data_IF_747595592314
#
_entry.id   IF_747595592314
#
_cell.length_a   1.000
_cell.length_b   1.000
_cell.length_c   1.000
_cell.angle_alpha   90.00
_cell.angle_beta   90.00
_cell.angle_gamma   90.00
#
_symmetry.space_group_name_H-M   'P 1'
#
loop_
_entity.id
_entity.type
_entity.pdbx_description
1 polymer ?
#
# COMPACT_ATOMS: atom_id res chain seq x y z
N UNK A 1 -47.79 -5.30 -0.62
CA UNK A 1 -46.84 -6.30 -1.65
C UNK A 1 -48.08 -5.95 -2.78
N UNK A 2 -48.07 -5.86 -4.25
CA UNK A 2 -48.62 -4.99 -5.32
C UNK A 2 -49.16 -6.96 -6.05
N UNK A 3 -49.92 -7.03 -6.41
CA UNK A 3 -50.49 -8.62 -6.50
C UNK A 3 -50.13 -9.07 -8.24
N UNK A 4 -49.75 -8.07 -8.65
CA UNK A 4 -49.87 -7.66 -10.36
C UNK A 4 -48.65 -6.86 -10.66
N UNK A 5 -47.56 -7.41 -9.58
CA UNK A 5 -45.80 -6.68 -10.00
C UNK A 5 -45.03 -7.95 -10.42
N UNK A 6 -45.56 -8.52 -11.82
CA UNK A 6 -44.35 -9.44 -12.62
C UNK A 6 -43.40 -9.07 -12.87
N UNK A 7 -42.79 -8.57 -11.43
CA UNK A 7 -41.22 -8.87 -11.83
C UNK A 7 -40.35 -9.87 -12.60
N UNK A 8 -39.99 -9.57 -13.75
CA UNK A 8 -39.17 -10.78 -15.07
C UNK A 8 -37.98 -11.20 -13.50
N UNK A 9 -37.65 -12.50 -13.72
CA UNK A 9 -36.08 -13.09 -13.00
C UNK A 9 -35.29 -12.61 -14.02
N UNK A 10 -34.68 -11.57 -13.71
CA UNK A 10 -33.32 -10.63 -14.33
C UNK A 10 -32.51 -12.07 -13.60
N UNK A 11 -32.18 -13.26 -13.72
CA UNK A 11 -30.99 -13.72 -13.72
C UNK A 11 -29.45 -13.43 -14.48
N UNK A 12 -28.85 -12.21 -14.36
CA UNK A 12 -27.91 -12.22 -15.63
C UNK A 12 -27.37 -13.32 -15.16
N UNK A 13 -26.37 -14.13 -16.07
CA UNK A 13 -25.33 -15.18 -15.75
C UNK A 13 -23.79 -14.14 -15.80
N UNK A 14 -23.53 -14.32 -14.68
CA UNK A 14 -21.93 -14.01 -14.28
C UNK A 14 -20.75 -13.97 -15.59
N UNK A 15 -21.23 -15.05 -16.09
CA UNK A 15 -20.34 -15.23 -17.74
C UNK A 15 -20.38 -13.89 -18.32
N UNK A 16 -21.50 -13.22 -18.29
CA UNK A 16 -21.73 -11.66 -19.25
C UNK A 16 -20.75 -11.00 -18.88
N UNK A 17 -20.53 -11.05 -17.33
CA UNK A 17 -19.79 -9.74 -16.60
C UNK A 17 -18.11 -10.17 -16.72
N UNK A 18 -17.97 -11.12 -16.41
CA UNK A 18 -17.01 -11.87 -16.82
C UNK A 18 -16.16 -11.94 -18.02
N UNK A 19 -16.70 -12.53 -19.15
CA UNK A 19 -16.66 -11.99 -20.60
C UNK A 19 -16.03 -10.45 -20.83
N UNK A 20 -17.30 -9.76 -20.47
CA UNK A 20 -17.38 -8.58 -20.55
C UNK A 20 -15.95 -7.60 -20.06
N UNK A 21 -15.62 -8.51 -18.87
CA UNK A 21 -14.08 -7.62 -17.94
C UNK A 21 -12.89 -8.08 -18.67
N UNK A 22 -12.83 -9.87 -19.75
CA UNK A 22 -11.67 -10.09 -19.99
C UNK A 22 -11.60 -9.09 -21.52
N UNK A 23 -12.80 -8.84 -22.13
CA UNK A 23 -12.84 -8.06 -23.53
C UNK A 23 -12.35 -6.20 -23.14
N UNK A 24 -12.66 -5.96 -21.35
CA UNK A 24 -12.58 -4.19 -21.00
C UNK A 24 -10.62 -4.61 -20.87
N UNK A 25 -10.26 -5.63 -20.47
CA UNK A 25 -8.91 -5.39 -19.88
C UNK A 25 -7.69 -5.68 -21.38
N UNK A 26 -8.24 -6.56 -22.27
CA UNK A 26 -8.26 -6.71 -23.41
C UNK A 26 -7.58 -5.52 -24.02
N UNK A 27 -8.92 -4.29 -24.19
CA UNK A 27 -8.69 -3.92 -25.20
C UNK A 27 -8.33 -1.85 -24.42
N UNK A 28 -8.57 -1.92 -23.27
CA UNK A 28 -8.07 -0.60 -22.29
C UNK A 28 -6.81 -0.66 -21.40
N UNK A 29 -6.38 -1.83 -21.29
CA UNK A 29 -5.09 -1.95 -20.41
C UNK A 29 -4.01 -1.89 -21.55
N UNK A 30 -4.18 -1.82 -22.67
CA UNK A 30 -2.81 -1.91 -23.62
C UNK A 30 -1.76 -0.49 -23.44
N UNK A 31 -1.07 -0.68 -22.57
CA UNK A 31 0.08 0.06 -22.29
C UNK A 31 1.43 0.27 -23.34
N UNK A 32 1.61 1.22 -23.09
CA UNK A 32 3.04 1.72 -24.42
C UNK A 32 4.21 1.99 -23.40
N UNK A 33 4.77 2.32 -24.49
CA UNK A 33 6.48 3.26 -24.07
C UNK A 33 6.39 4.29 -23.21
N UNK A 34 5.24 5.00 -23.80
CA UNK A 34 5.04 6.20 -24.00
C UNK A 34 4.37 6.39 -22.42
N UNK A 35 3.35 5.46 -22.41
CA UNK A 35 2.61 5.45 -21.02
C UNK A 35 3.67 5.54 -19.75
N UNK A 36 4.62 4.37 -19.84
CA UNK A 36 5.53 4.26 -19.19
C UNK A 36 6.82 5.57 -18.80
N UNK A 37 6.94 6.01 -19.73
CA UNK A 37 8.10 7.34 -19.70
C UNK A 37 6.88 8.19 -18.99
N UNK A 38 5.82 8.63 -19.30
CA UNK A 38 5.17 9.16 -18.45
C UNK A 38 4.86 8.92 -16.74
N UNK A 39 5.05 7.38 -16.51
CA UNK A 39 5.01 7.38 -15.67
C UNK A 39 6.39 7.73 -14.72
N UNK A 40 6.93 7.20 -15.26
CA UNK A 40 8.43 7.45 -14.86
C UNK A 40 8.78 8.80 -14.28
N UNK A 41 8.63 9.56 -15.16
CA UNK A 41 8.59 11.33 -14.98
C UNK A 41 7.91 11.30 -13.97
N UNK A 42 6.60 11.29 -13.68
CA UNK A 42 5.51 11.30 -12.49
C UNK A 42 5.79 10.75 -11.05
N UNK A 43 6.45 9.30 -11.48
CA UNK A 43 7.01 8.87 -9.93
C UNK A 43 8.03 9.35 -9.66
N UNK A 44 9.30 9.37 -10.65
CA UNK A 44 10.12 10.13 -10.13
C UNK A 44 10.19 11.79 -9.11
N UNK A 45 8.93 12.72 -9.87
CA UNK A 45 8.03 13.70 -9.12
C UNK A 45 7.84 13.41 -7.94
N UNK A 46 7.17 12.30 -7.74
CA UNK A 46 6.53 12.11 -6.09
C UNK A 46 7.88 11.86 -5.17
N UNK A 47 8.55 10.59 -5.89
CA UNK A 47 9.86 10.01 -5.10
C UNK A 47 10.20 10.92 -4.84
N UNK A 48 10.49 12.25 -5.44
CA UNK A 48 11.22 13.20 -4.56
C UNK A 48 10.17 14.35 -3.87
N UNK A 49 9.17 13.96 -4.08
CA UNK A 49 8.41 14.99 -2.80
C UNK A 49 8.46 13.90 -1.14
N UNK A 50 8.62 12.67 -1.52
CA UNK A 50 8.22 11.87 -0.22
C UNK A 50 9.92 12.08 0.45
N UNK A 51 10.59 11.83 -0.51
CA UNK A 51 12.09 12.31 0.03
C UNK A 51 12.68 13.10 0.66
N UNK A 52 11.69 14.52 -0.15
CA UNK A 52 11.87 15.78 0.86
C UNK A 52 11.20 16.11 2.15
N UNK A 53 10.07 15.15 2.52
CA UNK A 53 8.79 15.19 2.99
C UNK A 53 9.59 14.17 4.48
N UNK A 54 10.55 12.97 4.12
CA UNK A 54 11.07 12.13 4.77
C UNK A 54 12.83 12.55 4.97
N UNK A 55 13.14 13.61 4.35
CA UNK A 55 14.61 14.35 4.26
C UNK A 55 14.33 15.05 6.05
N UNK A 56 13.10 16.34 5.80
CA UNK A 56 13.32 16.97 6.73
C UNK A 56 12.30 16.93 7.76
N UNK A 57 11.83 15.63 7.94
CA UNK A 57 11.08 15.10 8.78
C UNK A 57 12.93 14.49 10.02
N UNK A 58 13.41 13.80 9.28
CA UNK A 58 15.07 13.05 9.66
C UNK A 58 16.10 14.72 10.21
N UNK A 59 15.82 15.78 9.61
CA UNK A 59 16.31 16.83 9.75
C UNK A 59 15.93 17.58 11.22
N UNK A 60 14.42 17.24 11.56
CA UNK A 60 13.69 17.72 12.62
C UNK A 60 14.20 16.76 13.87
N UNK A 61 14.49 15.36 13.63
CA UNK A 61 14.27 14.39 15.03
C UNK A 61 15.76 14.70 15.19
N UNK A 62 16.86 15.20 14.14
CA UNK A 62 18.28 15.23 14.05
C UNK A 62 18.37 16.77 15.42
N UNK A 63 17.62 17.74 14.79
CA UNK A 63 17.45 18.69 15.37
C UNK A 63 17.13 18.74 17.12
N UNK A 64 16.29 18.09 17.20
CA UNK A 64 15.64 17.39 18.64
C UNK A 64 16.48 16.32 19.20
N UNK A 65 17.05 15.51 18.91
CA UNK A 65 18.49 14.84 19.02
C UNK A 65 19.38 15.37 19.80
N UNK A 66 19.79 16.53 18.90
CA UNK A 66 20.92 17.54 19.58
C UNK A 66 20.76 18.24 20.98
N UNK A 67 18.90 18.60 21.16
CA UNK A 67 18.63 18.94 22.17
C UNK A 67 19.17 18.21 23.65
N UNK A 68 18.30 17.30 23.07
CA UNK A 68 18.47 15.63 24.32
C UNK A 68 19.89 15.52 24.62
N UNK A 69 20.79 15.29 23.94
CA UNK A 69 22.39 15.21 24.17
C UNK A 69 22.67 16.55 24.84
N UNK A 70 22.22 17.52 24.57
CA UNK A 70 23.09 18.71 25.29
C UNK A 70 22.21 18.66 27.04
N UNK A 71 20.91 18.38 27.02
CA UNK A 71 20.55 18.14 28.28
C UNK A 71 20.66 17.17 29.20
N UNK A 72 20.86 15.75 28.50
CA UNK A 72 22.12 14.98 28.91
C UNK A 72 23.27 15.46 29.89
N UNK A 73 24.38 16.26 28.58
CA UNK A 73 25.13 16.59 29.25
C UNK A 73 25.19 17.81 30.11
N UNK A 74 24.33 18.38 30.16
CA UNK A 74 23.78 19.49 31.28
C UNK A 74 23.83 18.63 32.69
N UNK A 75 22.79 18.24 32.37
CA UNK A 75 22.34 16.72 33.77
C UNK A 75 23.21 16.19 34.31
N UNK A 76 24.34 15.38 33.84
CA UNK A 76 25.23 15.14 34.22
C UNK A 76 26.23 15.99 34.49
N UNK A 77 26.60 17.02 34.06
CA UNK A 77 27.33 17.87 34.91
C UNK A 77 26.89 18.24 36.17
N UNK A 78 25.37 18.52 36.03
CA UNK A 78 24.48 19.08 37.62
C UNK A 78 24.87 18.02 38.38
N UNK A 79 24.47 16.57 38.21
CA UNK A 79 24.89 14.87 39.23
C UNK A 79 26.03 15.31 39.52
N UNK A 80 27.63 15.70 38.88
CA UNK A 80 28.71 15.64 40.01
C UNK A 80 28.63 16.75 41.05
N UNK A 81 28.02 17.32 41.30
CA UNK A 81 27.90 18.95 42.33
C UNK A 81 26.97 18.49 43.36
N UNK A 82 26.28 17.24 43.56
CA UNK A 82 25.28 16.49 44.53
C UNK A 82 25.48 15.69 45.00
N UNK A 83 25.04 15.49 46.20
CA UNK A 83 25.40 14.35 47.01
C UNK A 83 24.60 12.96 46.65
N UNK A 84 25.26 11.77 46.80
CA UNK A 84 24.03 10.77 46.06
C UNK A 84 22.95 10.37 46.54
N UNK A 85 22.94 10.51 48.32
CA UNK A 85 21.76 10.44 48.56
C UNK A 85 20.39 11.40 49.15
N UNK A 86 21.05 12.50 48.75
CA UNK A 86 19.85 13.53 48.66
C UNK A 86 18.89 13.60 47.04
N UNK A 87 17.59 13.78 47.04
CA UNK A 87 16.57 13.89 46.59
C UNK A 87 16.71 14.50 45.35
N UNK A 88 17.31 15.60 45.28
CA UNK A 88 17.68 16.50 44.13
C UNK A 88 18.79 15.39 42.61
N UNK A 89 19.83 14.95 43.96
CA UNK A 89 20.31 13.25 42.99
C UNK A 89 19.79 12.51 42.43
N UNK A 90 18.77 12.21 43.08
CA UNK A 90 18.03 10.57 42.86
C UNK A 90 16.97 11.39 41.80
N UNK A 91 16.53 12.12 42.11
CA UNK A 91 15.30 13.48 40.75
C UNK A 91 15.67 13.22 39.39
N UNK A 92 17.63 13.47 39.09
CA UNK A 92 18.15 14.04 38.58
C UNK A 92 18.74 12.66 37.78
N UNK A 93 19.19 11.70 38.56
CA UNK A 93 19.50 10.42 37.60
C UNK A 93 18.46 9.78 36.82
N UNK A 94 17.22 9.87 37.49
CA UNK A 94 16.06 9.17 37.02
C UNK A 94 15.66 10.20 35.51
N UNK A 95 15.74 11.40 35.85
CA UNK A 95 15.83 12.09 34.35
C UNK A 95 16.53 11.93 33.31
N UNK A 96 18.09 11.66 33.50
CA UNK A 96 19.02 11.73 32.78
C UNK A 96 18.90 10.03 32.09
N UNK A 97 18.13 8.92 33.19
CA UNK A 97 17.57 7.70 32.57
C UNK A 97 16.77 7.73 31.44
N UNK A 98 15.71 8.70 31.63
CA UNK A 98 14.78 9.01 30.61
C UNK A 98 15.16 9.73 29.22
N UNK A 99 15.73 11.33 29.37
CA UNK A 99 16.91 11.61 28.42
C UNK A 99 17.61 10.22 27.09
N UNK A 100 18.55 9.38 27.97
CA UNK A 100 19.01 8.28 27.67
C UNK A 100 18.12 7.39 26.61
N UNK A 101 16.60 7.07 27.54
CA UNK A 101 15.69 6.05 26.63
C UNK A 101 15.04 7.11 25.46
N UNK A 102 14.96 8.52 25.40
CA UNK A 102 14.48 9.38 24.37
C UNK A 102 15.68 9.09 23.38
N UNK A 103 17.34 9.72 23.51
CA UNK A 103 18.13 9.49 22.86
C UNK A 103 17.87 7.93 21.86
N UNK A 104 17.71 7.22 22.55
CA UNK A 104 18.05 5.99 22.09
C UNK A 104 16.81 5.54 20.83
N UNK A 105 15.68 6.10 21.25
CA UNK A 105 14.07 5.72 20.04
C UNK A 105 14.55 6.96 19.20
N UNK A 106 14.93 8.41 19.35
CA UNK A 106 15.23 9.49 18.69
C UNK A 106 16.23 8.78 17.33
N UNK A 107 17.18 8.07 18.06
CA UNK A 107 18.20 7.82 16.60
C UNK A 107 18.02 6.47 15.92
N UNK A 108 17.44 5.53 16.91
CA UNK A 108 15.61 4.64 15.92
C UNK A 108 15.01 5.02 14.97
N UNK A 109 14.57 6.06 14.82
CA UNK A 109 13.99 6.68 13.70
C UNK A 109 14.89 7.24 13.13
N UNK A 110 15.44 8.20 13.26
CA UNK A 110 16.37 8.82 12.29
C UNK A 110 17.21 7.31 11.61
N UNK A 111 17.59 6.22 12.15
CA UNK A 111 18.36 5.08 11.32
C UNK A 111 16.94 4.73 10.36
N UNK A 112 15.85 4.48 10.68
CA UNK A 112 14.47 3.98 9.73
C UNK A 112 14.43 4.81 9.34
N UNK A 113 14.47 6.17 8.59
CA UNK A 113 13.84 6.97 7.35
C UNK A 113 15.00 7.08 6.88
N UNK A 114 16.41 7.04 7.53
CA UNK A 114 17.85 7.51 6.64
C UNK A 114 17.57 5.81 5.87
N UNK A 115 17.17 4.86 6.55
CA UNK A 115 16.74 3.33 5.73
C UNK A 115 15.99 3.86 4.53
N UNK A 116 14.83 3.81 4.44
CA UNK A 116 13.52 4.27 3.42
C UNK A 116 14.29 5.41 2.72
N UNK A 117 15.19 5.84 2.87
CA UNK A 117 15.68 7.03 1.64
C UNK A 117 17.07 6.01 1.03
N UNK A 118 17.41 5.21 1.55
CA UNK A 118 18.66 4.48 0.72
C UNK A 118 18.05 2.97 -0.57
N UNK A 119 16.58 2.73 -0.13
CA UNK A 119 16.13 1.99 -0.81
C UNK A 119 15.33 2.37 -1.57
N UNK A 120 15.24 3.41 -1.73
CA UNK A 120 13.70 4.22 -2.56
C UNK A 120 14.09 3.85 -3.90
N UNK A 121 15.17 3.30 -4.41
CA UNK A 121 15.60 2.87 -5.86
C UNK A 121 14.59 1.37 -5.86
N UNK A 122 14.48 0.43 -5.16
CA UNK A 122 13.96 -0.52 -5.47
C UNK A 122 12.30 -0.79 -5.42
N UNK A 123 11.91 0.49 -5.43
CA UNK A 123 10.58 0.61 -5.80
C UNK A 123 9.92 0.96 -7.29
N UNK A 124 11.31 1.08 -8.40
CA UNK A 124 10.91 1.16 -9.21
C UNK A 124 11.00 0.12 -10.41
N UNK A 125 10.38 -0.33 -10.82
CA UNK A 125 9.63 -1.02 -12.00
C UNK A 125 10.43 -0.68 -13.34
N UNK A 126 11.54 -1.95 -13.82
CA UNK A 126 11.93 -1.28 -15.46
C UNK A 126 10.73 -1.54 -15.99
N UNK A 127 11.47 -0.89 -17.71
CA UNK A 127 10.30 -0.94 -18.64
C UNK A 127 9.60 -2.06 -18.92
N UNK A 128 10.75 -3.26 -18.92
CA UNK A 128 10.37 -4.65 -19.26
C UNK A 128 9.21 -5.36 -18.06
N UNK A 129 9.85 -4.91 -17.03
CA UNK A 129 9.30 -5.18 -15.85
C UNK A 129 7.34 -4.64 -15.84
N UNK A 130 7.71 -3.41 -16.23
CA UNK A 130 6.37 -2.99 -15.88
C UNK A 130 5.66 -3.50 -17.71
N UNK A 131 5.63 -3.65 -18.72
CA UNK A 131 5.01 -3.93 -20.28
C UNK A 131 4.82 -5.65 -19.57
N UNK A 132 5.54 -6.16 -19.05
CA UNK A 132 5.52 -7.76 -19.03
C UNK A 132 4.58 -7.74 -17.90
N UNK A 133 4.52 -6.93 -16.80
CA UNK A 133 3.07 -6.81 -15.89
C UNK A 133 2.03 -6.64 -16.58
N UNK A 134 1.76 -5.70 -17.40
CA UNK A 134 0.64 -5.36 -18.23
C UNK A 134 -0.15 -6.14 -18.70
N UNK A 135 1.49 -7.24 -19.84
CA UNK A 135 0.83 -8.31 -20.78
C UNK A 135 0.23 -9.39 -19.50
N UNK A 136 0.59 -9.84 -18.72
CA UNK A 136 0.60 -10.58 -18.00
C UNK A 136 -0.78 -10.42 -17.10
N UNK A 137 -1.12 -9.72 -16.83
CA UNK A 137 -2.50 -9.26 -16.09
C UNK A 137 -3.67 -9.14 -16.28
N UNK A 138 -3.68 -9.43 -17.97
CA UNK A 138 -4.77 -10.06 -19.00
C UNK A 138 -4.81 -11.82 -18.12
N UNK A 139 -3.69 -12.30 -18.25
CA UNK A 139 -3.60 -13.84 -18.09
C UNK A 139 -4.06 -13.93 -16.67
N UNK A 140 -3.70 -13.42 -15.70
CA UNK A 140 -3.72 -13.15 -14.20
C UNK A 140 -5.41 -13.22 -14.18
N UNK A 141 -6.02 -12.33 -14.47
CA UNK A 141 -7.56 -12.12 -14.03
C UNK A 141 -8.12 -13.35 -14.88
N UNK A 142 -7.71 -13.78 -16.44
CA UNK A 142 -8.56 -15.01 -16.71
C UNK A 142 -8.36 -16.35 -16.21
N UNK A 143 -6.91 -16.64 -15.58
CA UNK A 143 -6.55 -17.66 -14.73
C UNK A 143 -7.13 -17.33 -12.89
N UNK A 144 -7.53 -16.89 -12.88
CA UNK A 144 -7.67 -16.13 -11.03
C UNK A 144 -8.73 -17.17 -10.91
N UNK A 145 -9.06 -17.16 -9.68
CA UNK A 145 -10.08 -17.90 -8.79
C UNK A 145 -11.50 -17.04 -9.00
N UNK A 146 -12.40 -17.42 -8.48
CA UNK A 146 -13.79 -16.28 -8.62
C UNK A 146 -13.89 -15.44 -7.15
N UNK A 147 -12.84 -15.46 -6.54
CA UNK A 147 -12.66 -14.60 -5.01
C UNK A 147 -11.90 -13.77 -5.34
N UNK A 148 -10.79 -13.89 -6.04
CA UNK A 148 -9.43 -13.11 -6.92
C UNK A 148 -9.94 -12.25 -7.98
N UNK A 149 -11.15 -12.69 -8.93
CA UNK A 149 -11.57 -12.04 -9.80
C UNK A 149 -12.63 -10.72 -9.07
N UNK A 150 -13.39 -11.27 -8.02
CA UNK A 150 -14.14 -9.97 -7.08
C UNK A 150 -13.42 -9.49 -6.91
N UNK A 151 -12.63 -9.69 -5.99
CA UNK A 151 -11.89 -8.07 -5.41
C UNK A 151 -10.83 -7.34 -6.68
N UNK A 152 -10.13 -8.02 -7.25
CA UNK A 152 -9.62 -7.38 -8.73
C UNK A 152 -10.87 -6.33 -9.28
N UNK A 153 -12.17 -6.61 -9.44
CA UNK A 153 -13.58 -5.93 -9.89
C UNK A 153 -13.67 -4.74 -9.01
N UNK A 154 -13.69 -5.21 -7.63
CA UNK A 154 -14.19 -4.11 -6.75
C UNK A 154 -12.80 -3.19 -6.71
N UNK A 155 -11.48 -3.36 -6.71
CA UNK A 155 -10.13 -2.26 -6.81
C UNK A 155 -10.56 -1.61 -7.65
N UNK A 156 -11.00 -1.87 -9.09
CA UNK A 156 -10.94 -1.25 -10.48
C UNK A 156 -12.46 -0.24 -10.51
N UNK A 157 -13.27 -1.38 -10.16
CA UNK A 157 -14.44 -0.60 -10.62
C UNK A 157 -15.56 -0.08 -9.23
N UNK A 158 -15.82 1.36 -9.77
CA UNK A 158 -16.35 1.32 -8.29
C UNK A 158 -17.85 0.80 -8.66
N UNK A 159 -18.52 0.73 -9.91
CA UNK A 159 -20.12 0.61 -10.45
C UNK A 159 -20.09 -0.10 -11.86
N UNK A 160 -21.02 -0.91 -11.82
CA UNK A 160 -21.71 -1.50 -13.42
C UNK A 160 -23.18 -0.79 -13.33
N UNK A 161 -23.54 -0.73 -14.26
CA UNK A 161 -24.78 -1.04 -14.48
C UNK A 161 -25.31 -2.06 -15.60
N UNK A 162 -25.83 -3.37 -15.54
CA UNK A 162 -26.49 -4.51 -16.45
C UNK A 162 -27.53 -3.79 -17.14
N UNK A 163 -27.97 -4.00 -18.21
CA UNK A 163 -29.08 -3.89 -18.84
C UNK A 163 -29.32 -5.36 -20.02
N UNK A 164 -30.55 -6.00 -19.55
CA UNK A 164 -30.67 -7.02 -20.28
C UNK A 164 -29.28 -7.93 -20.27
N UNK A 165 -28.56 -8.34 -21.14
CA UNK A 165 -27.29 -9.43 -21.17
C UNK A 165 -26.44 -8.46 -21.67
N UNK A 166 -26.08 -7.25 -21.19
CA UNK A 166 -25.09 -6.91 -21.28
C UNK A 166 -24.79 -5.75 -19.99
N UNK A 167 -23.35 -5.44 -20.37
CA UNK A 167 -23.00 -4.02 -19.27
C UNK A 167 -23.09 -2.49 -19.92
N UNK A 168 -24.10 -1.71 -19.84
CA UNK A 168 -24.32 -1.00 -20.16
C UNK A 168 -23.84 0.47 -20.00
N UNK A 169 -23.20 0.36 -18.47
CA UNK A 169 -22.18 1.68 -17.91
C UNK A 169 -21.39 1.12 -16.94
N UNK A 170 -20.32 1.45 -16.86
CA UNK A 170 -19.31 1.23 -15.71
C UNK A 170 -18.74 2.78 -15.00
N UNK A 171 -18.34 2.32 -13.68
CA UNK A 171 -17.42 3.55 -13.33
C UNK A 171 -16.45 2.54 -13.11
N UNK A 172 -15.60 3.62 -13.03
CA UNK A 172 -13.67 3.02 -12.57
C UNK A 172 -13.86 4.08 -11.11
N UNK A 173 -12.61 3.19 -10.50
CA UNK A 173 -12.90 4.37 -9.22
C UNK A 173 -11.10 4.72 -9.79
N UNK A 174 -11.21 6.13 -9.26
CA UNK A 174 -9.96 6.31 -9.40
C UNK A 174 -8.95 5.54 -8.52
N UNK A 175 -7.76 5.17 -9.56
CA UNK A 175 -7.09 6.08 -10.20
C UNK A 175 -7.33 5.76 -11.89
N UNK A 176 -8.51 4.42 -12.13
CA UNK A 176 -8.37 4.06 -13.31
C UNK A 176 -9.64 4.81 -14.14
N UNK A 177 -9.94 5.77 -13.69
CA UNK A 177 -11.69 6.75 -14.53
C UNK A 177 -10.24 7.36 -14.89
N UNK A 178 -9.68 8.48 -14.64
CA UNK A 178 -8.42 9.51 -14.69
C UNK A 178 -7.79 8.99 -15.92
N UNK A 179 -6.86 7.62 -15.87
CA UNK A 179 -5.93 7.06 -16.79
C UNK A 179 -6.41 6.93 -17.81
N UNK A 180 -7.37 5.76 -17.87
CA UNK A 180 -8.50 5.79 -19.33
C UNK A 180 -8.87 7.02 -20.15
N UNK A 181 -9.57 7.76 -19.17
CA UNK A 181 -10.26 9.06 -19.61
C UNK A 181 -8.66 10.24 -20.45
N UNK A 182 -7.79 9.86 -19.76
CA UNK A 182 -6.27 10.69 -20.68
C UNK A 182 -6.01 10.05 -22.11
N UNK A 183 -6.49 8.95 -22.26
CA UNK A 183 -5.95 7.77 -23.14
C UNK A 183 -7.26 8.80 -24.29
N UNK A 184 -8.26 9.29 -23.79
CA UNK A 184 -9.34 9.25 -24.66
C UNK A 184 -9.20 11.27 -25.03
N UNK A 185 -8.50 12.13 -24.01
CA UNK A 185 -8.65 13.18 -23.97
C UNK A 185 -6.93 13.70 -24.14
N UNK A 186 -6.61 13.68 -25.73
CA UNK A 186 -4.73 14.68 -25.70
C UNK A 186 -4.86 15.86 -25.06
N UNK A 187 -5.18 15.83 -23.70
CA UNK A 187 -5.53 17.49 -23.35
C UNK A 187 -4.95 17.49 -21.84
N UNK A 188 -3.50 18.68 -21.42
CA UNK A 188 -2.49 18.46 -20.94
C UNK A 188 -2.99 19.19 -19.36
N UNK A 189 -3.61 18.66 -18.71
CA UNK A 189 -3.28 18.67 -17.05
C UNK A 189 -4.10 17.98 -16.49
N UNK A 190 -3.22 16.82 -15.78
CA UNK A 190 -3.54 16.13 -15.07
C UNK A 190 -2.51 15.86 -13.53
N UNK A 191 -3.74 15.32 -12.68
CA UNK A 191 -3.61 14.85 -11.47
C UNK A 191 -2.39 13.65 -10.95
N UNK A 192 -1.63 13.87 -10.54
CA UNK A 192 -0.73 12.77 -10.09
C UNK A 192 -0.98 11.78 -9.66
N UNK A 193 -2.38 11.82 -8.74
CA UNK A 193 -2.67 10.60 -7.47
C UNK A 193 -2.95 9.42 -7.90
N UNK A 194 -3.20 9.56 -9.25
CA UNK A 194 -4.18 8.76 -10.10
C UNK A 194 -3.01 7.27 -10.67
N UNK A 195 -2.06 7.61 -11.40
CA UNK A 195 -1.30 6.61 -11.95
C UNK A 195 -0.32 6.08 -10.20
N UNK A 196 -0.14 6.68 -9.37
CA UNK A 196 0.27 5.93 -8.15
C UNK A 196 -0.92 5.11 -7.50
N UNK A 197 -1.76 5.19 -7.59
CA UNK A 197 -2.70 3.80 -7.17
C UNK A 197 -2.72 2.81 -8.07
N UNK A 198 -3.06 3.16 -9.27
CA UNK A 198 -2.60 1.89 -10.59
C UNK A 198 -1.40 1.11 -10.03
N UNK A 199 -0.25 1.48 -9.63
CA UNK A 199 1.01 0.90 -9.66
C UNK A 199 0.52 0.41 -8.32
N UNK A 200 0.15 0.84 -7.49
CA UNK A 200 -0.03 0.35 -5.58
C UNK A 200 -0.81 -1.04 -6.09
N UNK A 201 -1.83 -0.84 -6.84
CA UNK A 201 -3.28 -1.81 -6.83
C UNK A 201 -1.92 -3.18 -8.22
N UNK A 202 -0.76 -3.00 -8.88
CA UNK A 202 -0.15 -3.60 -9.55
C UNK A 202 0.62 -4.21 -8.59
N UNK A 203 1.17 -3.82 -7.81
CA UNK A 203 1.96 -4.52 -6.44
C UNK A 203 1.35 -5.42 -5.77
N UNK A 204 0.10 -4.73 -5.57
CA UNK A 204 -0.79 -5.61 -4.50
C UNK A 204 -1.20 -6.76 -5.49
N UNK A 205 -1.51 -6.80 -6.83
CA UNK A 205 -1.67 -7.96 -7.52
C UNK A 205 -0.58 -9.09 -7.92
N UNK A 206 0.41 -8.18 -7.86
CA UNK A 206 1.47 -8.80 -7.91
C UNK A 206 2.26 -9.46 -6.11
N UNK A 207 1.66 -9.26 -5.41
CA UNK A 207 1.96 -9.65 -3.61
C UNK A 207 0.97 -10.80 -3.85
N UNK A 208 -0.23 -11.08 -4.37
CA UNK A 208 -1.47 -11.83 -4.13
C UNK A 208 -0.66 -13.07 -4.01
N UNK A 209 0.36 -13.70 -4.88
CA UNK A 209 0.86 -15.31 -4.61
C UNK A 209 1.47 -15.41 -3.57
N UNK A 210 1.92 -14.06 -2.99
CA UNK A 210 3.24 -14.00 -1.60
C UNK A 210 1.39 -14.03 -0.66
N UNK A 211 0.66 -13.35 -0.48
CA UNK A 211 -0.61 -13.45 0.44
C UNK A 211 -0.75 -15.06 0.31
N UNK A 212 -1.12 -15.43 -0.46
CA UNK A 212 -1.44 -17.09 -0.69
C UNK A 212 -0.61 -18.29 -0.13
N UNK A 213 0.81 -17.64 0.25
CA UNK A 213 1.73 -18.63 0.72
C UNK A 213 1.56 -18.32 2.29
N UNK A 214 1.51 -17.08 2.72
CA UNK A 214 1.41 -16.90 4.14
C UNK A 214 -0.03 -17.16 4.39
N UNK A 215 -1.56 -17.02 3.52
CA UNK A 215 -2.39 -17.66 4.29
C UNK A 215 -2.41 -18.99 4.79
N UNK A 216 -2.03 -19.77 3.39
CA UNK A 216 -1.81 -21.20 3.67
C UNK A 216 -1.01 -22.10 4.71
N UNK A 217 0.27 -21.25 4.85
CA UNK A 217 1.09 -21.36 6.09
C UNK A 217 0.47 -21.00 7.39
N UNK A 218 -0.43 -20.03 7.54
CA UNK A 218 -1.43 -19.23 8.48
C UNK A 218 -2.60 -20.31 8.89
N UNK A 219 -3.40 -21.02 8.01
CA UNK A 219 -3.89 -22.26 7.51
C UNK A 219 -3.20 -23.72 8.07
N UNK A 220 -1.92 -23.83 7.97
CA UNK A 220 -1.67 -24.71 8.35
C UNK A 220 -1.05 -24.67 10.02
N UNK A 221 -0.41 -23.53 10.21
CA UNK A 221 -0.02 -23.54 11.42
C UNK A 221 -1.34 -23.57 12.68
N UNK A 222 -2.73 -22.96 11.69
CA UNK A 222 -4.13 -23.20 12.86
C UNK A 222 -4.20 -24.81 13.20
N UNK A 223 -4.53 -25.20 11.71
CA UNK A 223 -4.80 -27.15 11.67
C UNK A 223 -3.70 -27.67 12.77
N UNK A 224 -2.35 -27.34 12.38
CA UNK A 224 -1.58 -28.00 13.56
C UNK A 224 -1.56 -27.76 15.05
N UNK A 225 -2.09 -26.65 15.86
CA UNK A 225 -2.15 -26.08 16.95
C UNK A 225 -3.75 -26.95 17.29
N UNK A 226 -5.11 -26.87 16.47
CA UNK A 226 -6.18 -27.57 16.45
C UNK A 226 -5.44 -29.44 17.10
N UNK A 227 -4.67 -29.87 16.56
CA UNK A 227 -4.40 -31.31 16.79
C UNK A 227 -3.96 -31.54 18.00
N UNK A 228 -3.74 -30.43 18.72
CA UNK A 228 -2.48 -30.61 20.32
C UNK A 228 -3.26 -30.90 21.27
N UNK A 229 -4.97 -30.67 21.12
CA UNK A 229 -5.82 -30.58 22.52
C UNK A 229 -7.31 -31.37 22.58
N UNK A 230 -7.14 -32.22 22.97
CA UNK A 230 -7.80 -33.17 23.60
C UNK A 230 -8.16 -34.71 23.82
N UNK A 231 -7.02 -35.61 24.64
CA UNK A 231 -7.59 -36.59 24.64
C UNK A 231 -8.11 -36.60 26.11
N UNK A 232 -10.13 -37.09 25.65
CA UNK A 232 -10.71 -37.02 27.09
C UNK A 232 -10.67 -38.28 27.16
N UNK A 233 -10.11 -38.78 28.14
CA UNK A 233 -9.96 -40.04 28.72
C UNK A 233 -11.69 -40.26 29.62
N UNK A 234 -12.29 -41.32 28.98
CA UNK A 234 -13.55 -41.62 29.37
C UNK A 234 -13.17 -42.33 31.10
#
# INVERSE_FOLDING_TARGET
MNPDCKRPKKSIRAKVLVDWLYEFFKTNFKLTKADYEAYQTRLGQLTDQKRIAIRKEARSLEGYLKVVKQDIQQTSFGLIKLPPDSRAFKENSLKMGNLEAEEAKLEGQIKELRGQLADSEKDKLTLEQFLNLVKKAERIIKSADVIKKDAICRLIFLNFSLDGEKVASYRLKEPFDTMLKTRLSLSSRQSVTAFELFFDFIKQLLKLPQLEQQITDYALLTQNQAGSRMNFVL
#
